data_IF_248372220798
#
_entry.id   IF_248372220798
#
_cell.length_a   1.000
_cell.length_b   1.000
_cell.length_c   1.000
_cell.angle_alpha   90.00
_cell.angle_beta   90.00
_cell.angle_gamma   90.00
#
_symmetry.space_group_name_H-M   'P 1'
#
loop_
_entity.id
_entity.type
_entity.pdbx_description
1 polymer ?
#
# COMPACT_ATOMS: atom_id res chain seq x y z
N UNK A 1 -17.27 -14.56 22.56
CA UNK A 1 -16.64 -14.50 21.55
C UNK A 1 -16.91 -12.82 21.46
N UNK A 2 -16.43 -11.92 21.79
CA UNK A 2 -16.12 -10.80 21.15
C UNK A 2 -16.09 -10.53 19.76
N UNK A 3 -16.64 -10.24 19.00
CA UNK A 3 -16.08 -9.66 17.56
C UNK A 3 -15.64 -8.86 17.27
N UNK A 4 -14.06 -9.22 16.75
CA UNK A 4 -13.33 -8.50 16.94
C UNK A 4 -13.57 -7.35 15.63
N UNK A 5 -14.04 -6.00 16.18
CA UNK A 5 -14.58 -4.72 15.01
C UNK A 5 -13.54 -4.35 13.96
N UNK A 6 -14.24 -4.76 12.83
CA UNK A 6 -13.33 -4.40 11.54
C UNK A 6 -13.59 -3.13 11.01
N UNK A 7 -13.69 -2.28 11.75
CA UNK A 7 -13.61 -0.83 11.59
C UNK A 7 -12.23 0.50 11.38
N UNK A 8 -11.30 -0.53 11.91
CA UNK A 8 -9.44 0.41 11.83
C UNK A 8 -8.89 -0.01 10.29
N UNK A 9 -9.68 -1.48 10.08
CA UNK A 9 -9.03 -1.58 8.23
C UNK A 9 -9.51 -0.74 7.54
N UNK A 10 -10.64 0.26 7.83
CA UNK A 10 -11.39 1.12 6.72
C UNK A 10 -10.54 2.00 5.66
N UNK A 11 -10.33 3.10 6.55
CA UNK A 11 -9.52 4.30 5.39
C UNK A 11 -8.68 3.94 4.47
N UNK A 12 -7.07 3.36 5.12
CA UNK A 12 -6.13 3.38 4.72
C UNK A 12 -6.30 1.81 3.13
N UNK A 13 -7.10 1.22 3.74
CA UNK A 13 -7.11 -0.24 2.52
C UNK A 13 -8.55 0.49 1.40
N UNK A 14 -9.18 1.14 2.03
CA UNK A 14 -10.01 1.96 0.95
C UNK A 14 -9.30 2.81 0.18
N UNK A 15 -8.17 3.67 0.93
CA UNK A 15 -7.64 4.46 -0.14
C UNK A 15 -6.31 4.11 -1.10
N UNK A 16 -6.06 2.49 -1.00
CA UNK A 16 -5.33 1.99 -1.55
C UNK A 16 -5.91 0.34 -2.35
N UNK A 17 -6.66 0.12 -2.12
CA UNK A 17 -7.68 -1.35 -2.44
C UNK A 17 -9.02 -1.13 -2.82
N UNK A 18 -9.38 0.59 -3.08
CA UNK A 18 -11.04 0.77 -4.09
C UNK A 18 -10.81 1.16 -5.26
N UNK A 19 -10.51 1.08 -6.36
CA UNK A 19 -11.20 1.35 -7.74
C UNK A 19 -10.22 0.39 -8.64
N UNK A 20 -11.58 -0.22 -9.78
CA UNK A 20 -11.45 -0.82 -10.60
C UNK A 20 -12.76 -1.32 -11.23
N UNK A 21 -14.07 -0.60 -11.61
CA UNK A 21 -15.52 -1.03 -12.02
C UNK A 21 -15.76 0.13 -12.88
N UNK A 22 -15.17 -0.12 -13.64
CA UNK A 22 -15.84 1.05 -15.43
C UNK A 22 -14.15 0.24 -16.23
N UNK A 23 -14.62 0.10 -17.78
CA UNK A 23 -15.49 -0.40 -18.63
C UNK A 23 -15.37 -1.09 -19.93
N UNK A 24 -16.12 -1.53 -20.75
CA UNK A 24 -16.06 -2.45 -21.70
C UNK A 24 -15.60 -4.19 -21.78
N UNK A 25 -15.70 -4.61 -22.49
CA UNK A 25 -15.27 -6.15 -22.97
C UNK A 25 -13.85 -6.26 -23.16
N UNK A 26 -13.10 -5.32 -23.67
CA UNK A 26 -11.47 -6.03 -23.86
C UNK A 26 -11.27 -5.19 -22.74
N UNK A 27 -11.52 -4.57 -21.64
CA UNK A 27 -11.11 -4.39 -20.32
C UNK A 27 -11.63 -4.72 -19.78
N UNK A 28 -12.71 -5.55 -19.63
CA UNK A 28 -13.22 -6.84 -18.77
C UNK A 28 -12.19 -8.21 -18.56
N UNK A 29 -11.45 -8.86 -19.70
CA UNK A 29 -10.44 -9.37 -19.61
C UNK A 29 -8.94 -9.02 -19.16
N UNK A 30 -8.39 -7.61 -19.69
CA UNK A 30 -7.60 -7.16 -19.33
C UNK A 30 -8.05 -6.72 -17.21
N UNK A 31 -9.13 -6.43 -17.01
CA UNK A 31 -9.65 -6.49 -15.53
C UNK A 31 -9.64 -7.87 -15.12
N UNK A 32 -9.96 -8.61 -15.79
CA UNK A 32 -9.49 -10.38 -15.12
C UNK A 32 -8.36 -11.28 -14.58
N UNK A 33 -7.80 -10.38 -15.92
CA UNK A 33 -5.92 -10.78 -15.73
C UNK A 33 -5.30 -10.18 -14.67
N UNK A 34 -5.68 -8.87 -14.69
CA UNK A 34 -4.75 -7.99 -13.78
C UNK A 34 -5.26 -8.35 -12.55
N UNK A 35 -7.08 -8.79 -12.23
CA UNK A 35 -7.49 -9.20 -10.84
C UNK A 35 -6.79 -10.40 -10.43
N UNK A 36 -6.36 -11.14 -11.34
CA UNK A 36 -5.78 -12.74 -11.22
C UNK A 36 -4.39 -12.21 -10.42
N UNK A 37 -3.55 -11.23 -11.21
CA UNK A 37 -2.40 -11.00 -10.98
C UNK A 37 -2.15 -10.43 -9.88
N UNK A 38 -2.88 -9.20 -10.07
CA UNK A 38 -3.28 -8.86 -8.52
C UNK A 38 -3.27 -9.12 -7.51
N UNK A 39 -4.38 -10.22 -7.33
CA UNK A 39 -4.44 -11.14 -6.44
C UNK A 39 -3.49 -12.25 -5.89
N UNK A 40 -2.50 -12.55 -7.13
CA UNK A 40 -1.30 -13.42 -6.94
C UNK A 40 -0.42 -12.25 -6.12
N UNK A 41 -0.24 -11.08 -6.54
CA UNK A 41 0.69 -10.54 -5.48
C UNK A 41 0.19 -10.03 -4.51
N UNK A 42 -0.82 -9.62 -3.92
CA UNK A 42 -1.52 -9.16 -2.73
C UNK A 42 -1.33 -10.88 -1.61
N UNK A 43 -1.22 -12.23 -2.21
CA UNK A 43 -1.08 -13.38 -1.80
C UNK A 43 0.93 -13.51 -1.88
N UNK A 44 1.68 -12.82 -2.45
CA UNK A 44 2.95 -12.99 -3.01
C UNK A 44 3.77 -13.23 -1.74
N UNK A 45 3.88 -13.50 -0.93
CA UNK A 45 5.12 -14.09 0.36
C UNK A 45 6.33 -13.58 -0.51
N UNK A 46 6.68 -13.54 -1.20
CA UNK A 46 7.92 -13.61 -1.97
C UNK A 46 8.25 -12.32 -1.95
N UNK A 47 7.10 -11.27 -2.53
CA UNK A 47 7.26 -9.44 -2.46
C UNK A 47 6.62 -8.91 -1.20
N UNK A 48 6.25 -9.80 0.18
CA UNK A 48 6.06 -9.55 1.13
C UNK A 48 7.96 -9.61 1.99
N UNK A 49 8.86 -10.99 1.74
CA UNK A 49 10.03 -10.82 2.44
C UNK A 49 10.79 -10.04 1.15
N UNK A 50 10.97 -9.65 0.18
CA UNK A 50 11.52 -8.64 -0.54
C UNK A 50 11.58 -7.41 -0.03
N UNK A 51 9.99 -6.72 0.34
CA UNK A 51 9.92 -5.63 1.43
C UNK A 51 10.53 -5.92 2.37
N UNK A 52 10.37 -6.85 3.58
CA UNK A 52 11.05 -7.03 4.64
C UNK A 52 12.77 -7.07 4.86
N UNK A 53 12.90 -7.62 3.81
CA UNK A 53 14.47 -8.00 3.76
C UNK A 53 14.84 -6.58 2.62
N UNK A 54 14.73 -5.55 2.14
CA UNK A 54 15.07 -4.57 1.40
C UNK A 54 16.35 -3.57 1.91
N UNK A 55 16.66 -3.15 2.34
CA UNK A 55 18.34 -2.39 2.66
C UNK A 55 17.25 -0.54 1.96
N UNK A 56 17.39 -0.92 0.86
CA UNK A 56 16.83 0.75 0.53
C UNK A 56 15.49 0.92 1.00
N UNK A 57 14.24 -0.04 1.76
CA UNK A 57 13.34 0.37 2.24
C UNK A 57 13.97 0.32 3.60
N UNK A 58 14.86 -0.19 4.35
CA UNK A 58 15.19 -0.07 5.96
C UNK A 58 15.52 1.38 6.16
N UNK A 59 16.37 1.49 5.13
CA UNK A 59 17.17 2.98 5.51
C UNK A 59 16.11 4.48 5.03
N UNK A 60 15.29 4.09 4.10
CA UNK A 60 13.89 5.42 4.29
C UNK A 60 13.17 5.42 5.38
N UNK A 61 12.61 3.87 6.07
CA UNK A 61 12.66 3.96 7.23
C UNK A 61 13.00 4.39 8.83
N UNK A 62 14.48 3.95 8.19
CA UNK A 62 15.21 4.82 9.57
C UNK A 62 15.80 5.85 9.28
N UNK A 63 14.86 6.77 7.99
CA UNK A 63 15.73 8.28 7.63
C UNK A 63 15.13 9.64 8.46
N UNK A 64 14.05 9.11 9.50
CA UNK A 64 13.30 10.66 10.58
C UNK A 64 12.01 10.20 10.34
N UNK A 65 11.20 11.70 10.41
CA UNK A 65 10.05 11.63 10.77
C UNK A 65 8.90 11.01 9.43
N UNK A 66 7.73 10.67 10.52
CA UNK A 66 6.83 9.96 9.75
C UNK A 66 6.45 10.12 8.47
N UNK A 67 5.93 11.68 8.28
CA UNK A 67 5.97 12.64 6.95
C UNK A 67 7.19 11.94 5.64
N UNK A 68 8.24 12.24 6.40
CA UNK A 68 9.64 11.77 5.36
C UNK A 68 9.50 10.33 5.30
N UNK A 69 9.12 9.86 5.74
CA UNK A 69 9.05 7.84 5.80
C UNK A 69 8.29 8.11 4.35
N UNK A 70 7.04 8.59 4.61
CA UNK A 70 5.69 8.38 3.62
C UNK A 70 6.15 8.88 2.12
N UNK A 71 6.72 10.05 2.46
CA UNK A 71 7.40 11.09 0.86
C UNK A 71 7.96 10.05 -0.09
N UNK A 72 9.30 9.63 0.70
CA UNK A 72 10.68 8.75 0.21
C UNK A 72 9.75 7.34 0.03
N UNK A 73 9.37 6.95 0.63
CA UNK A 73 8.21 5.76 -0.14
C UNK A 73 7.29 5.78 -1.36
N UNK A 74 6.78 6.86 -1.81
CA UNK A 74 5.96 7.34 -2.52
C UNK A 74 6.44 7.74 -3.96
N UNK A 75 7.82 8.43 -3.13
CA UNK A 75 8.94 8.02 -4.49
C UNK A 75 9.75 7.58 -5.25
N UNK A 76 9.81 6.56 -4.00
CA UNK A 76 10.58 4.87 -4.66
C UNK A 76 9.59 4.38 -5.65
N UNK A 77 8.40 3.94 -5.34
CA UNK A 77 7.26 3.39 -5.33
C UNK A 77 6.48 3.99 -6.33
N UNK A 78 5.81 5.08 -6.51
CA UNK A 78 4.79 5.80 -7.06
C UNK A 78 5.91 6.67 -8.17
N UNK A 79 6.96 6.98 -7.88
CA UNK A 79 7.51 8.23 -8.53
C UNK A 79 6.89 9.48 -8.58
N UNK A 80 5.75 9.56 -7.48
CA UNK A 80 5.64 11.30 -7.37
C UNK A 80 5.54 11.37 -5.38
N UNK A 81 5.19 12.52 -5.77
CA UNK A 81 4.92 12.96 -4.28
C UNK A 81 3.39 12.42 -3.69
N UNK A 82 3.62 12.35 -2.20
CA UNK A 82 2.22 12.21 -1.76
C UNK A 82 1.27 13.53 -2.04
N UNK A 83 -0.14 13.50 -1.82
CA UNK A 83 -0.91 14.26 -1.36
C UNK A 83 -1.34 14.09 0.16
N UNK A 84 -1.68 15.30 0.46
CA UNK A 84 -2.36 16.02 2.10
C UNK A 84 -2.82 14.71 2.70
N UNK A 85 -3.65 13.91 1.99
CA UNK A 85 -4.58 13.31 2.50
C UNK A 85 -3.87 11.87 2.80
N UNK A 86 -2.78 11.75 1.79
CA UNK A 86 -2.29 10.24 1.69
C UNK A 86 -1.00 10.34 3.08
N UNK A 87 -0.76 11.60 3.27
CA UNK A 87 0.30 11.82 4.55
C UNK A 87 -0.22 11.52 5.46
N UNK A 88 -1.46 11.95 5.90
CA UNK A 88 -2.56 11.81 6.89
C UNK A 88 -3.06 10.81 7.06
N UNK A 89 -3.39 10.01 6.25
CA UNK A 89 -3.53 8.25 6.08
C UNK A 89 -2.61 7.47 6.60
N UNK A 90 -1.43 8.02 6.36
CA UNK A 90 -0.06 7.17 6.65
C UNK A 90 0.37 7.49 8.30
N UNK A 91 0.64 8.79 8.63
CA UNK A 91 0.15 9.31 9.75
C UNK A 91 -0.29 8.35 10.70
N UNK A 92 -1.94 8.83 10.60
CA UNK A 92 -2.69 8.19 11.26
C UNK A 92 -2.57 6.37 11.42
N UNK A 93 -2.50 5.65 9.99
CA UNK A 93 -2.19 4.31 10.59
C UNK A 93 -0.90 4.18 11.52
N UNK A 94 -0.02 4.77 11.34
CA UNK A 94 0.81 4.85 12.65
C UNK A 94 1.10 5.02 13.72
N UNK A 95 -0.08 6.03 14.10
CA UNK A 95 -0.37 6.23 15.42
C UNK A 95 -1.40 5.03 15.57
N UNK A 96 -2.25 4.74 15.17
CA UNK A 96 -3.44 3.63 15.52
C UNK A 96 -2.33 2.28 16.34
N UNK A 97 -1.39 2.13 16.30
CA UNK A 97 -0.30 1.19 17.07
C UNK A 97 -1.37 -0.18 17.02
N UNK A 98 -2.06 -0.70 15.92
CA UNK A 98 -2.00 -1.97 15.84
C UNK A 98 -1.29 -3.04 15.04
N UNK A 99 -0.38 -1.76 14.17
CA UNK A 99 1.05 -2.27 13.79
C UNK A 99 2.30 -1.66 14.52
N UNK A 100 3.34 -1.69 14.43
CA UNK A 100 4.38 -1.15 15.43
C UNK A 100 5.88 -0.70 14.91
N UNK A 101 6.50 0.08 15.01
CA UNK A 101 7.54 0.55 14.56
C UNK A 101 7.43 0.27 12.92
N UNK A 102 8.29 -0.71 12.39
CA UNK A 102 8.93 -0.69 11.08
C UNK A 102 7.89 -1.41 10.65
N UNK A 103 6.95 -2.20 10.57
CA UNK A 103 6.11 -2.69 10.15
C UNK A 103 5.18 -1.87 9.77
N UNK A 104 5.08 -0.74 10.75
CA UNK A 104 3.75 0.08 10.03
C UNK A 104 4.15 0.53 8.40
N UNK A 105 5.64 0.85 8.48
CA UNK A 105 6.08 1.13 6.84
C UNK A 105 5.99 0.41 5.78
N UNK A 106 6.33 -1.21 6.04
CA UNK A 106 6.50 -2.19 5.33
C UNK A 106 4.67 -2.22 5.34
N UNK A 107 3.93 -2.02 5.67
CA UNK A 107 2.20 -2.09 5.33
C UNK A 107 1.55 -1.36 4.17
N UNK A 108 2.57 -0.08 4.36
CA UNK A 108 2.57 1.07 3.54
C UNK A 108 2.98 0.95 2.26
N UNK A 109 4.60 0.52 1.82
CA UNK A 109 5.00 0.32 1.20
C UNK A 109 4.51 -1.27 -0.30
N UNK A 110 3.67 -2.47 1.57
CA UNK A 110 3.08 -3.16 0.46
C UNK A 110 1.31 -2.55 -0.61
N UNK A 111 0.90 -1.73 0.54
CA UNK A 111 -0.45 -1.41 -0.21
C UNK A 111 -0.26 -0.10 -1.14
N UNK A 112 1.22 0.54 -1.51
CA UNK A 112 1.51 1.12 -2.76
C UNK A 112 1.63 0.49 -3.50
N UNK A 113 2.53 -0.91 -3.39
CA UNK A 113 2.95 -1.97 -4.75
C UNK A 113 1.48 -2.57 -5.25
N UNK A 114 0.79 -2.79 -4.48
CA UNK A 114 -0.55 -3.26 -4.86
C UNK A 114 -1.79 -2.27 -5.02
N UNK A 115 -1.38 -1.06 -4.94
CA UNK A 115 -2.67 -0.62 -5.77
C UNK A 115 -2.64 -0.30 -7.28
N UNK A 116 -4.02 0.25 -7.58
CA UNK A 116 -4.40 0.72 -8.74
C UNK A 116 -3.48 1.30 -9.75
N UNK A 117 -2.73 2.35 -8.79
CA UNK A 117 -1.80 3.67 -9.36
C UNK A 117 -0.77 2.29 -9.77
N UNK A 118 -0.03 1.65 -9.26
CA UNK A 118 1.27 1.00 -9.10
C UNK A 118 1.27 0.29 -10.52
N UNK A 119 -0.47 -0.32 -10.21
CA UNK A 119 -0.95 -1.65 -11.33
C UNK A 119 -1.43 -0.81 -12.98
N UNK A 120 -1.81 0.09 -12.61
CA UNK A 120 -2.41 0.34 -14.43
C UNK A 120 -1.39 1.80 -14.83
N UNK A 121 -0.48 2.48 -13.97
CA UNK A 121 0.56 3.41 -14.41
C UNK A 121 1.87 2.91 -14.98
N UNK A 122 1.80 2.12 -16.21
CA UNK A 122 3.15 2.05 -16.50
C UNK A 122 3.76 2.86 -17.44
#
# INVERSE_FOLDING_TARGET
MAIADGSITSSFLTLFGRSARATGLESERVNELASRQWLYMLNSAAIQSKLQNSPKIRAIISSGKPHEIAEKLYLTILSRFPTEAEVKAAEQHAKAGVVKGRDVWIDLAWALINSPEFLLRH
#
